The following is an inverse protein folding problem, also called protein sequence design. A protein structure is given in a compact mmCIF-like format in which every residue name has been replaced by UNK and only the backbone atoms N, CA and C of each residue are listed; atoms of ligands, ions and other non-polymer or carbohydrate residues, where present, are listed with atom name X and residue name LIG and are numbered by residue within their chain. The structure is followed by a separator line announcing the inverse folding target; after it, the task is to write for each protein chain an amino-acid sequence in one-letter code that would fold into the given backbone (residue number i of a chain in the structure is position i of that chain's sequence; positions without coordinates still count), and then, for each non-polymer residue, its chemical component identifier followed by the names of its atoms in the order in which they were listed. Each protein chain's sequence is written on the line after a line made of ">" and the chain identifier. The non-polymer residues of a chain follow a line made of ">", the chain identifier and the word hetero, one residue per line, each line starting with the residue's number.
data_IF_158447226075
#
_entry.id   IF_158447226075
#
_cell.length_a   1.000
_cell.length_b   1.000
_cell.length_c   1.000
_cell.angle_alpha   90.00
_cell.angle_beta   90.00
_cell.angle_gamma   90.00
#
_symmetry.space_group_name_H-M   'P 1'
#
loop_
_entity.id
_entity.type
_entity.pdbx_description
1 polymer ?
#
# COMPACT_ATOMS: atom_id res chain seq x y z
N UNK A 1 27.98 -33.27 -11.68
CA UNK A 1 28.38 -32.98 -13.24
C UNK A 1 26.73 -31.90 -13.41
N UNK A 2 27.63 -30.89 -13.79
CA UNK A 2 26.32 -29.62 -14.36
C UNK A 2 25.03 -29.78 -15.33
N UNK A 3 23.56 -29.92 -14.93
CA UNK A 3 23.03 -29.81 -15.98
C UNK A 3 22.31 -28.89 -15.76
N UNK A 4 22.54 -27.21 -16.76
CA UNK A 4 21.86 -25.94 -17.21
C UNK A 4 20.22 -26.29 -16.95
N UNK A 5 19.36 -25.57 -15.96
CA UNK A 5 17.48 -25.24 -16.30
C UNK A 5 17.97 -23.85 -17.09
N UNK A 6 17.69 -24.36 -18.84
CA UNK A 6 17.40 -22.50 -19.76
C UNK A 6 16.50 -22.03 -18.41
N UNK A 7 16.50 -20.47 -18.32
CA UNK A 7 15.67 -19.76 -18.20
C UNK A 7 14.45 -19.40 -19.03
N UNK A 8 13.62 -20.13 -18.95
CA UNK A 8 12.26 -19.41 -20.06
C UNK A 8 11.73 -18.25 -19.58
N UNK A 9 12.12 -17.36 -20.79
CA UNK A 9 11.56 -16.21 -21.12
C UNK A 9 10.42 -16.47 -21.54
N UNK A 10 9.41 -15.27 -21.07
CA UNK A 10 7.75 -15.27 -21.66
C UNK A 10 6.57 -15.66 -21.03
N UNK A 11 6.03 -14.68 -20.35
CA UNK A 11 4.50 -14.99 -19.79
C UNK A 11 3.92 -13.45 -20.23
N UNK A 12 3.44 -13.50 -21.32
CA UNK A 12 2.41 -11.95 -21.39
C UNK A 12 1.41 -11.33 -20.61
N UNK A 13 1.87 -9.83 -20.37
CA UNK A 13 0.97 -9.14 -19.67
C UNK A 13 2.01 -7.83 -19.07
N UNK A 14 3.10 -8.02 -19.24
CA UNK A 14 3.81 -6.77 -18.79
C UNK A 14 4.03 -5.27 -19.42
N UNK A 15 2.94 -4.79 -20.63
CA UNK A 15 2.89 -3.79 -21.11
C UNK A 15 2.18 -2.52 -20.05
N UNK A 16 2.56 -2.40 -19.06
CA UNK A 16 2.70 -0.96 -18.67
C UNK A 16 3.83 -0.20 -18.07
N UNK A 17 3.74 1.11 -18.34
CA UNK A 17 5.08 1.65 -18.20
C UNK A 17 5.49 1.53 -16.36
N UNK A 18 6.69 0.56 -16.36
CA UNK A 18 6.71 0.64 -15.23
C UNK A 18 8.13 2.03 -14.58
N UNK A 19 7.27 2.82 -14.24
CA UNK A 19 8.41 3.91 -13.51
C UNK A 19 9.10 3.46 -12.66
N UNK A 20 10.79 4.23 -12.49
CA UNK A 20 11.46 3.76 -11.64
C UNK A 20 12.17 4.82 -10.77
N UNK A 21 10.99 5.15 -9.49
CA UNK A 21 11.18 5.90 -8.41
C UNK A 21 10.12 5.71 -7.28
N UNK A 22 9.80 7.45 -6.96
CA UNK A 22 8.88 7.50 -5.46
C UNK A 22 7.39 7.51 -6.59
N UNK A 23 7.04 7.15 -7.60
CA UNK A 23 5.73 7.22 -8.42
C UNK A 23 6.05 5.80 -9.15
N UNK A 24 4.98 4.76 -9.17
CA UNK A 24 5.08 3.81 -9.65
C UNK A 24 4.23 2.89 -9.82
N UNK A 25 3.70 2.29 -11.26
CA UNK A 25 2.80 1.29 -11.71
C UNK A 25 2.55 0.42 -11.24
N UNK A 26 1.99 -0.43 -10.38
CA UNK A 26 1.61 -1.92 -9.66
C UNK A 26 1.35 -2.79 -10.78
N UNK A 27 0.81 -4.14 -10.53
CA UNK A 27 0.00 -4.94 -11.25
C UNK A 27 -1.38 -4.77 -10.43
N UNK A 28 -2.18 -5.31 -11.32
CA UNK A 28 -3.71 -4.71 -11.17
C UNK A 28 -3.68 -3.17 -11.72
N UNK A 29 -2.80 -2.66 -12.33
CA UNK A 29 -2.83 -1.17 -13.08
C UNK A 29 -3.18 0.28 -11.91
N UNK A 30 -2.89 -0.35 -10.45
CA UNK A 30 -2.74 0.87 -9.72
C UNK A 30 -1.67 1.41 -9.62
N UNK A 31 -1.47 2.96 -9.59
CA UNK A 31 -0.61 3.65 -9.12
C UNK A 31 -0.24 4.11 -8.23
N UNK A 32 1.03 3.94 -7.75
CA UNK A 32 1.51 4.01 -6.22
C UNK A 32 2.52 5.68 -6.02
N UNK A 33 1.87 6.42 -5.24
CA UNK A 33 2.75 7.78 -5.28
C UNK A 33 3.70 7.45 -3.91
N UNK A 34 4.50 7.36 -3.45
CA UNK A 34 5.32 7.51 -2.12
C UNK A 34 5.60 8.69 -1.64
N UNK A 35 4.62 9.42 -1.27
CA UNK A 35 5.39 10.83 -0.36
C UNK A 35 6.05 10.65 0.93
N UNK A 36 5.93 9.23 1.47
CA UNK A 36 6.20 9.06 2.56
C UNK A 36 8.16 9.15 2.51
N UNK A 37 8.41 9.36 4.09
CA UNK A 37 10.18 9.08 4.28
C UNK A 37 10.56 8.13 3.77
N UNK A 38 10.14 6.42 4.33
CA UNK A 38 10.64 5.63 4.09
C UNK A 38 10.24 5.08 2.54
N UNK A 39 11.03 3.76 2.48
CA UNK A 39 10.46 2.73 1.59
C UNK A 39 9.48 2.34 1.23
N UNK A 40 8.53 1.69 0.40
CA UNK A 40 8.02 0.74 0.44
C UNK A 40 7.80 -0.42 -0.39
N UNK A 41 7.35 -1.62 -0.02
CA UNK A 41 7.29 -2.54 -1.22
C UNK A 41 6.02 -2.98 -1.23
N UNK A 42 5.48 -3.59 -2.32
CA UNK A 42 4.86 -4.64 -3.27
C UNK A 42 5.25 -5.34 -3.50
N UNK A 43 4.34 -6.44 -2.90
CA UNK A 43 4.83 -8.11 -2.89
C UNK A 43 3.80 -8.60 -4.26
N UNK A 44 4.05 -9.21 -5.17
CA UNK A 44 3.36 -10.01 -5.79
C UNK A 44 2.76 -11.19 -5.82
N UNK A 45 2.90 -11.82 -4.48
CA UNK A 45 2.41 -12.85 -4.15
C UNK A 45 3.99 -14.37 -4.05
N UNK A 46 4.05 -15.32 -3.26
CA UNK A 46 5.05 -15.95 -2.84
C UNK A 46 6.23 -16.52 -4.37
N UNK A 47 5.95 -16.10 -4.88
CA UNK A 47 7.09 -16.60 -6.10
C UNK A 47 7.37 -15.33 -6.98
N UNK A 48 6.52 -14.35 -7.00
CA UNK A 48 6.79 -12.90 -7.84
C UNK A 48 7.97 -12.05 -7.26
N UNK A 49 8.72 -11.69 -8.10
CA UNK A 49 9.71 -10.49 -7.59
C UNK A 49 9.03 -9.24 -6.89
N UNK A 50 9.87 -9.02 -5.58
CA UNK A 50 9.43 -7.67 -4.80
C UNK A 50 9.68 -6.52 -6.10
N UNK A 51 8.89 -5.36 -5.80
CA UNK A 51 8.68 -4.23 -6.34
C UNK A 51 9.23 -3.13 -5.18
N UNK A 52 10.48 -2.29 -4.88
CA UNK A 52 10.63 -0.89 -3.92
C UNK A 52 10.08 0.15 -4.77
N UNK A 53 9.18 1.00 -3.77
CA UNK A 53 8.76 2.21 -3.85
C UNK A 53 9.77 3.16 -3.26
N UNK A 54 10.52 3.90 -3.75
CA UNK A 54 11.55 4.24 -2.87
C UNK A 54 10.73 5.60 -2.73
N UNK A 55 11.12 6.43 -1.91
CA UNK A 55 10.81 7.97 -1.53
C UNK A 55 11.73 8.11 -2.46
N UNK A 56 11.29 10.23 -2.31
CA UNK A 56 11.56 10.77 -3.95
C UNK A 56 13.01 11.27 -3.82
N UNK A 57 13.57 10.75 -2.56
CA UNK A 57 15.25 11.12 -2.23
C UNK A 57 15.60 9.94 -2.70
N UNK A 58 15.67 8.47 -2.57
CA UNK A 58 15.91 7.53 -3.07
C UNK A 58 16.96 6.74 -1.93
N UNK A 59 16.24 7.44 -0.39
CA UNK A 59 17.11 6.77 0.65
C UNK A 59 16.61 7.49 1.78
N UNK A 60 15.95 6.38 2.75
CA UNK A 60 14.82 7.05 4.09
C UNK A 60 15.40 8.23 4.58
N UNK A 61 14.95 9.16 5.01
CA UNK A 61 15.28 10.52 5.54
C UNK A 61 14.79 10.91 6.95
N UNK A 62 14.76 10.62 7.70
CA UNK A 62 14.65 10.94 8.90
C UNK A 62 14.37 11.76 9.44
N UNK A 63 15.26 13.60 8.99
CA UNK A 63 14.75 14.65 9.34
C UNK A 63 14.26 15.37 7.76
N UNK A 64 13.11 16.43 8.77
CA UNK A 64 12.15 16.95 7.85
C UNK A 64 12.68 17.72 6.60
N UNK A 65 14.10 18.48 7.16
CA UNK A 65 14.96 19.15 5.99
C UNK A 65 15.13 18.40 4.69
N UNK A 66 15.50 17.35 5.01
CA UNK A 66 16.25 16.78 4.28
C UNK A 66 14.79 15.91 3.22
N UNK A 67 13.84 15.40 3.88
CA UNK A 67 12.20 14.86 3.02
C UNK A 67 12.23 15.83 2.73
N UNK A 68 11.82 17.15 2.79
CA UNK A 68 11.32 18.83 1.98
C UNK A 68 12.28 18.40 0.99
N UNK A 69 13.08 18.56 0.85
CA UNK A 69 14.53 18.75 -0.40
C UNK A 69 14.36 17.74 -1.23
N UNK A 70 14.12 16.32 -0.54
CA UNK A 70 14.02 15.03 -1.38
C UNK A 70 12.67 15.30 -2.45
N UNK A 71 11.79 15.54 -1.93
CA UNK A 71 10.18 15.53 -2.34
C UNK A 71 10.75 17.02 -3.70
N UNK A 72 10.88 18.39 -3.24
CA UNK A 72 11.11 19.14 -3.96
C UNK A 72 12.04 18.47 -5.08
N UNK A 73 13.43 18.54 -5.01
CA UNK A 73 13.93 17.54 -5.62
C UNK A 73 13.54 16.59 -6.94
N UNK A 74 12.59 15.09 -6.22
CA UNK A 74 11.98 14.74 -7.15
C UNK A 74 11.06 15.14 -7.64
N UNK A 75 10.00 15.63 -7.42
CA UNK A 75 9.30 16.49 -8.48
C UNK A 75 10.17 17.65 -9.50
N UNK A 76 10.87 18.15 -8.99
CA UNK A 76 11.61 18.92 -10.40
C UNK A 76 12.43 18.11 -11.36
N UNK A 77 12.96 17.01 -10.94
CA UNK A 77 13.88 15.98 -11.99
C UNK A 77 12.91 15.18 -12.84
N UNK A 78 11.68 15.23 -12.44
CA UNK A 78 10.15 14.87 -13.01
C UNK A 78 9.95 15.66 -14.76
N UNK A 79 10.35 15.11 -15.28
CA UNK A 79 10.56 15.71 -16.77
C UNK A 79 9.31 15.47 -17.30
N UNK A 80 8.73 16.24 -18.34
CA UNK A 80 6.96 16.39 -18.80
C UNK A 80 6.85 15.11 -19.35
N UNK A 81 7.84 14.25 -20.27
CA UNK A 81 7.90 12.98 -20.95
C UNK A 81 7.87 11.76 -20.09
N UNK A 82 8.51 12.26 -18.19
CA UNK A 82 9.10 11.11 -17.45
C UNK A 82 7.92 10.01 -17.38
N UNK A 83 8.33 8.74 -17.11
CA UNK A 83 7.38 7.12 -17.15
C UNK A 83 6.05 7.81 -15.63
N UNK A 84 6.54 8.29 -14.83
CA UNK A 84 5.86 8.93 -13.86
C UNK A 84 4.99 9.98 -14.44
N UNK A 85 4.99 10.51 -14.69
CA UNK A 85 4.24 11.65 -15.07
C UNK A 85 3.08 10.93 -16.09
N UNK A 86 3.41 10.35 -17.18
CA UNK A 86 2.77 9.31 -17.66
C UNK A 86 1.63 8.44 -17.43
N UNK A 87 2.11 8.07 -16.17
CA UNK A 87 1.59 7.23 -15.32
C UNK A 87 0.14 8.34 -14.39
N UNK A 88 0.30 9.25 -14.09
CA UNK A 88 0.19 9.92 -13.22
C UNK A 88 -1.27 10.93 -14.21
N UNK A 89 -0.40 11.25 -15.45
CA UNK A 89 -1.40 11.59 -16.33
C UNK A 89 -2.63 10.71 -16.92
N UNK A 90 -2.16 9.41 -17.57
CA UNK A 90 -2.99 8.17 -17.47
C UNK A 90 -3.51 8.13 -16.22
N UNK A 91 -3.71 7.58 -15.15
CA UNK A 91 -4.57 7.79 -13.76
C UNK A 91 -5.84 9.23 -13.83
N UNK A 92 -5.24 10.56 -14.57
CA UNK A 92 -6.22 11.38 -14.47
C UNK A 92 -7.29 11.39 -15.74
N UNK A 93 -6.63 10.60 -16.65
CA UNK A 93 -7.28 11.14 -17.79
C UNK A 93 -8.49 9.47 -17.82
N UNK A 94 -7.90 8.69 -17.25
CA UNK A 94 -8.72 7.01 -17.17
C UNK A 94 -9.14 6.87 -16.29
N UNK A 95 -8.87 7.72 -15.39
CA UNK A 95 -9.77 7.30 -13.75
C UNK A 95 -8.96 5.97 -13.08
N UNK A 96 -7.84 5.49 -13.42
CA UNK A 96 -7.34 4.57 -12.81
C UNK A 96 -6.80 5.16 -11.32
N UNK A 97 -7.31 3.87 -10.26
CA UNK A 97 -6.94 4.23 -8.86
C UNK A 97 -5.35 4.35 -8.54
N UNK A 98 -5.11 5.53 -7.80
CA UNK A 98 -4.27 5.98 -7.26
C UNK A 98 -3.72 5.83 -5.52
N UNK A 99 -3.03 5.30 -5.25
CA UNK A 99 -2.37 5.10 -4.02
C UNK A 99 -1.77 6.03 -3.64
N UNK A 100 -1.64 6.95 -3.12
CA UNK A 100 -1.04 8.07 -2.28
C UNK A 100 -0.30 7.96 -0.76
N UNK A 101 0.76 7.25 -0.44
CA UNK A 101 1.51 7.22 0.82
C UNK A 101 2.19 8.10 1.34
N UNK A 102 1.35 9.16 2.36
CA UNK A 102 1.38 10.15 3.30
C UNK A 102 2.52 9.97 4.37
N UNK A 103 3.56 10.79 4.73
CA UNK A 103 3.97 11.23 5.96
C UNK A 103 3.32 10.69 6.93
N UNK A 104 2.96 9.83 8.40
CA UNK A 104 2.24 10.07 9.48
C UNK A 104 2.86 10.81 10.62
N UNK A 105 3.47 11.51 10.57
CA UNK A 105 3.58 12.93 11.66
C UNK A 105 3.29 13.87 10.64
N UNK A 106 2.06 14.81 11.39
CA UNK A 106 1.01 15.79 11.09
C UNK A 106 1.90 17.05 9.97
N UNK A 107 3.28 17.32 10.88
CA UNK A 107 3.76 18.74 10.00
C UNK A 107 4.73 17.58 9.04
N UNK A 108 5.26 16.87 8.68
CA UNK A 108 5.58 16.14 7.46
C UNK A 108 4.53 15.67 6.14
N UNK A 109 3.32 15.14 6.69
CA UNK A 109 2.49 15.13 5.81
C UNK A 109 2.11 16.78 5.01
N UNK A 110 1.92 17.72 6.23
CA UNK A 110 1.16 18.83 5.49
C UNK A 110 2.02 19.25 4.49
N UNK A 111 3.19 19.12 4.49
CA UNK A 111 4.14 20.42 3.62
C UNK A 111 4.00 18.88 2.22
N UNK A 112 4.32 17.69 2.74
CA UNK A 112 4.32 16.22 1.06
C UNK A 112 3.19 16.68 0.67
N UNK A 113 2.10 17.35 1.65
CA UNK A 113 0.53 17.37 0.66
C UNK A 113 0.70 18.83 -0.08
N UNK A 114 1.03 19.94 0.36
CA UNK A 114 1.25 21.30 -0.05
C UNK A 114 2.21 21.17 -1.59
N UNK A 115 3.58 20.51 -1.10
CA UNK A 115 4.41 20.18 -2.31
C UNK A 115 3.44 19.13 -3.47
N UNK A 116 2.88 18.56 -3.23
CA UNK A 116 2.51 17.35 -4.18
C UNK A 116 1.40 18.10 -4.72
N UNK A 117 0.04 18.83 -3.57
CA UNK A 117 -0.35 19.84 -4.36
C UNK A 117 -0.08 21.15 -5.29
N UNK A 118 1.16 21.74 -5.02
CA UNK A 118 1.75 22.39 -5.85
C UNK A 118 2.26 21.98 -7.04
N UNK A 119 2.61 20.62 -7.11
CA UNK A 119 3.77 19.84 -8.26
C UNK A 119 2.70 19.73 -9.38
N UNK A 120 1.57 18.68 -9.06
CA UNK A 120 0.05 18.25 -9.80
C UNK A 120 -0.87 19.82 -10.80
N UNK A 121 -0.91 20.34 -9.72
CA UNK A 121 -1.48 22.04 -10.26
C UNK A 121 -0.78 22.32 -10.93
N UNK A 122 0.90 22.66 -11.21
CA UNK A 122 1.81 23.51 -12.06
C UNK A 122 1.94 22.55 -13.51
N UNK A 123 2.29 21.00 -12.73
CA UNK A 123 2.27 20.23 -14.46
C UNK A 123 0.66 19.47 -15.01
N UNK A 124 -0.35 19.79 -14.22
CA UNK A 124 -1.43 18.85 -14.98
C UNK A 124 -2.67 20.08 -14.99
N UNK A 125 -2.58 20.72 -14.50
CA UNK A 125 -3.55 21.78 -13.99
C UNK A 125 -4.33 21.17 -13.15
N UNK A 126 -4.28 20.25 -12.54
CA UNK A 126 -5.35 19.78 -11.85
C UNK A 126 -5.23 19.44 -10.31
N UNK A 127 -5.90 19.16 -9.18
CA UNK A 127 -5.61 18.96 -7.71
C UNK A 127 -5.96 17.68 -7.44
N UNK A 128 -5.28 16.97 -6.31
CA UNK A 128 -4.86 15.73 -6.04
C UNK A 128 -6.69 14.99 -5.83
N UNK A 129 -7.66 15.45 -5.95
CA UNK A 129 -9.06 15.17 -5.48
C UNK A 129 -9.51 14.89 -7.33
N UNK A 130 -8.78 14.99 -8.04
CA UNK A 130 -9.34 15.00 -9.65
C UNK A 130 -8.94 13.46 -9.96
N UNK A 131 -7.74 13.29 -8.54
CA UNK A 131 -7.38 11.36 -8.95
C UNK A 131 -8.19 10.61 -8.58
N UNK A 132 -8.97 9.29 -8.73
CA UNK A 132 -9.39 8.52 -7.61
C UNK A 132 -8.31 7.62 -7.16
N UNK A 133 -8.36 8.41 -6.13
CA UNK A 133 -7.05 8.45 -4.76
C UNK A 133 -7.72 7.61 -3.53
N UNK A 134 -6.87 6.88 -3.40
CA UNK A 134 -6.56 6.45 -1.73
C UNK A 134 -5.32 7.18 -1.18
N UNK A 135 -5.67 7.92 -0.18
CA UNK A 135 -4.43 8.88 0.99
C UNK A 135 -4.16 8.11 2.10
N UNK A 136 -3.29 7.02 1.91
CA UNK A 136 -2.61 6.72 3.05
C UNK A 136 -1.97 7.20 4.33
N UNK A 137 -2.13 7.51 5.28
CA UNK A 137 -1.27 8.07 6.21
C UNK A 137 -0.64 7.69 7.80
N UNK A 138 0.84 6.86 6.75
CA UNK A 138 1.58 6.29 7.39
C UNK A 138 2.26 6.61 8.70
N UNK A 139 1.56 6.26 9.82
CA UNK A 139 1.69 6.64 11.08
C UNK A 139 1.98 5.43 11.92
N UNK A 140 3.24 5.59 12.89
CA UNK A 140 3.59 4.23 13.77
C UNK A 140 1.88 3.82 14.87
N UNK A 141 1.54 3.05 15.02
CA UNK A 141 0.43 2.56 15.97
C UNK A 141 1.04 3.03 17.73
N UNK A 142 0.37 3.45 18.71
CA UNK A 142 0.89 3.75 19.47
C UNK A 142 0.20 2.36 20.33
N UNK A 143 1.16 1.91 21.30
CA UNK A 143 0.98 1.17 22.35
C UNK A 143 -0.72 0.72 22.58
N UNK A 144 -1.01 -0.39 22.65
CA UNK A 144 -2.70 -0.84 22.74
C UNK A 144 -3.32 -0.06 21.94
N UNK A 145 -3.44 0.52 21.01
CA UNK A 145 -4.32 0.98 19.52
C UNK A 145 -4.04 0.89 18.38
N UNK A 146 -4.47 -0.15 18.02
CA UNK A 146 -4.54 -0.58 16.45
C UNK A 146 -5.43 -0.66 15.67
N UNK A 147 -5.83 0.19 14.86
CA UNK A 147 -7.24 0.22 13.79
C UNK A 147 -6.56 -0.75 12.79
N UNK A 148 -7.86 -1.52 13.00
CA UNK A 148 -8.27 -2.68 11.75
C UNK A 148 -8.87 -1.55 10.95
N UNK A 149 -8.95 -1.14 9.49
CA UNK A 149 -9.79 -0.65 8.82
C UNK A 149 -10.36 -1.42 8.28
N UNK A 150 -11.80 -1.44 8.32
CA UNK A 150 -12.52 -2.56 7.59
C UNK A 150 -12.88 -1.95 5.97
N UNK A 151 -13.39 -0.59 5.58
CA UNK A 151 -13.67 -0.10 4.78
C UNK A 151 -12.70 1.24 3.84
N UNK A 152 -12.65 1.41 2.34
CA UNK A 152 -12.18 2.54 2.14
C UNK A 152 -13.56 2.55 0.61
N UNK A 153 -13.92 3.82 0.87
CA UNK A 153 -14.95 4.10 -0.77
C UNK A 153 -15.03 5.23 -1.11
N UNK A 154 -13.58 4.87 -2.05
CA UNK A 154 -13.12 6.09 -2.77
C UNK A 154 -13.77 6.46 -3.89
N UNK A 155 -13.45 7.24 -5.10
CA UNK A 155 -14.89 7.01 -6.19
C UNK A 155 -14.17 5.46 -7.21
N UNK A 156 -14.22 4.57 -6.43
CA UNK A 156 -14.40 3.47 -7.23
C UNK A 156 -14.02 2.39 -5.01
N UNK A 157 -15.10 1.10 -5.56
CA UNK A 157 -15.20 0.74 -4.26
C UNK A 157 -13.75 -0.24 -4.05
N UNK A 158 -12.77 0.60 -3.40
CA UNK A 158 -11.30 0.21 -3.14
C UNK A 158 -11.38 -0.92 -1.47
N UNK A 159 -11.18 -1.76 -1.46
CA UNK A 159 -10.93 -2.44 0.07
C UNK A 159 -9.53 -2.53 0.49
N UNK A 160 -8.86 -1.68 1.54
CA UNK A 160 -7.97 -1.97 2.41
C UNK A 160 -7.98 -3.57 3.51
N UNK A 161 -7.26 -4.02 3.48
CA UNK A 161 -7.02 -4.89 4.44
C UNK A 161 -6.08 -4.79 5.27
N UNK A 162 -6.07 -4.05 6.38
CA UNK A 162 -5.07 -3.82 7.34
C UNK A 162 -4.20 -5.07 8.42
N UNK A 163 -3.54 -5.90 8.22
CA UNK A 163 -2.99 -6.79 8.67
C UNK A 163 -1.58 -6.55 9.23
N UNK A 164 -1.01 -4.91 9.32
CA UNK A 164 0.10 -4.15 10.08
C UNK A 164 -0.35 -3.71 11.27
N UNK A 165 0.89 -3.33 12.18
CA UNK A 165 0.60 -2.51 13.40
C UNK A 165 1.47 -1.04 12.34
N UNK A 166 1.00 -1.00 11.68
CA UNK A 166 1.51 0.56 10.96
C UNK A 166 -0.29 1.05 10.89
N UNK A 167 -0.09 2.41 11.59
CA UNK A 167 -1.32 2.90 12.03
C UNK A 167 -2.41 3.95 10.59
N UNK A 168 -3.13 3.60 10.28
CA UNK A 168 -3.67 4.62 9.74
C UNK A 168 -4.51 5.55 10.25
N UNK A 169 -3.51 6.25 11.23
CA UNK A 169 -4.15 7.70 11.63
C UNK A 169 -5.18 8.51 11.46
N UNK A 170 -5.27 8.20 10.17
CA UNK A 170 -6.20 9.86 9.44
C UNK A 170 -6.91 8.92 8.14
N UNK A 171 -7.71 8.88 7.36
CA UNK A 171 -8.07 8.92 5.94
C UNK A 171 -8.51 10.00 5.83
N UNK A 172 -8.33 10.88 4.58
CA UNK A 172 -9.38 12.01 3.83
C UNK A 172 -10.06 11.42 2.79
N UNK A 173 -10.86 10.78 2.44
CA UNK A 173 -11.20 10.17 1.27
C UNK A 173 -12.28 11.77 0.57
N UNK A 174 -10.47 11.94 -0.77
CA UNK A 174 -11.49 13.55 -1.31
C UNK A 174 -12.30 13.26 -2.33
N UNK A 175 -13.55 13.12 -2.73
CA UNK A 175 -14.65 13.27 -2.85
C UNK A 175 -15.61 11.81 -2.68
N UNK A 176 -16.91 12.32 -2.69
CA UNK A 176 -18.01 11.88 -2.05
C UNK A 176 -18.80 11.36 -0.31
N UNK A 177 -19.27 12.35 -0.38
CA UNK A 177 -20.61 12.22 1.58
C UNK A 177 -20.52 10.40 1.40
N UNK A 178 -19.62 9.92 1.33
CA UNK A 178 -19.67 8.49 1.82
C UNK A 178 -19.10 8.00 2.91
N UNK A 179 -19.55 7.48 4.39
CA UNK A 179 -19.03 6.99 5.28
C UNK A 179 -18.01 5.94 5.00
N UNK A 180 -16.68 6.06 5.83
CA UNK A 180 -15.45 5.20 6.24
C UNK A 180 -16.17 4.24 7.42
N UNK A 181 -16.05 3.31 7.12
CA UNK A 181 -16.54 2.46 8.84
C UNK A 181 -14.97 2.06 9.12
N UNK A 182 -14.62 2.30 10.21
CA UNK A 182 -13.69 2.04 10.90
C UNK A 182 -14.30 1.11 12.21
N UNK A 183 -14.24 -0.21 11.77
CA UNK A 183 -15.02 -0.82 12.61
C UNK A 183 -14.23 -1.58 13.57
N UNK A 184 -13.03 -1.96 13.67
CA UNK A 184 -12.61 -2.85 14.37
C UNK A 184 -10.77 -2.17 15.54
N UNK A 185 -11.12 -1.48 16.36
CA UNK A 185 -10.03 -1.41 17.24
C UNK A 185 -9.54 -2.65 17.64
N UNK A 186 -8.52 -2.89 17.55
CA UNK A 186 -7.86 -4.40 18.17
C UNK A 186 -6.99 -3.52 19.75
N UNK A 187 -7.62 -3.35 20.36
CA UNK A 187 -6.58 -2.87 21.77
C UNK A 187 -5.53 -3.89 22.16
N UNK A 188 -5.56 -4.80 21.79
CA UNK A 188 -4.64 -5.89 22.07
C UNK A 188 -3.30 -6.25 21.01
N UNK A 189 -3.08 -5.13 20.12
CA UNK A 189 -2.25 -5.46 18.57
C UNK A 189 -0.90 -5.52 19.74
N UNK A 190 0.18 -6.49 19.27
CA UNK A 190 1.56 -6.36 19.94
C UNK A 190 2.66 -5.59 18.90
N UNK A 191 2.95 -4.29 19.68
CA UNK A 191 3.22 -2.85 18.82
C UNK A 191 5.10 -3.45 19.12
N UNK A 192 5.33 -3.20 17.71
CA UNK A 192 6.94 -3.06 17.44
C UNK A 192 7.35 -3.91 16.10
N UNK A 193 8.56 -4.19 15.87
CA UNK A 193 9.05 -4.59 15.57
C UNK A 193 9.82 -6.28 15.95
N UNK A 194 9.38 -5.89 17.56
CA UNK A 194 9.38 -6.79 18.35
C UNK A 194 8.69 -8.11 18.80
N UNK A 195 7.40 -7.55 18.06
CA UNK A 195 6.17 -8.36 18.83
C UNK A 195 6.54 -9.76 17.66
N UNK A 196 6.34 -10.88 18.52
CA UNK A 196 6.71 -12.20 18.79
C UNK A 196 5.34 -12.82 17.67
N UNK A 197 5.85 -13.87 16.27
CA UNK A 197 4.88 -14.19 15.26
C UNK A 197 3.50 -14.81 16.08
N UNK A 198 3.66 -15.68 17.37
CA UNK A 198 2.80 -16.73 18.03
C UNK A 198 1.67 -15.04 18.32
N UNK A 199 2.04 -13.73 18.92
CA UNK A 199 1.55 -13.11 19.68
C UNK A 199 0.51 -12.47 18.36
N UNK A 200 1.06 -12.31 17.04
CA UNK A 200 0.49 -11.58 15.63
C UNK A 200 -0.59 -12.52 15.37
N UNK A 201 0.23 -13.87 15.42
CA UNK A 201 -0.88 -15.17 15.12
C UNK A 201 -2.72 -14.95 15.84
N UNK A 202 -2.70 -15.06 17.38
CA UNK A 202 -3.40 -14.85 18.24
C UNK A 202 -4.18 -13.75 18.34
N UNK A 203 -3.53 -12.55 18.04
CA UNK A 203 -4.77 -11.12 17.76
C UNK A 203 -5.27 -11.28 16.31
N UNK A 204 -4.53 -11.68 15.21
CA UNK A 204 -4.93 -11.79 13.73
C UNK A 204 -6.54 -12.88 13.74
N UNK A 205 -6.28 -13.26 14.94
CA UNK A 205 -7.45 -14.61 14.82
C UNK A 205 -8.55 -14.52 15.00
N UNK A 206 -8.10 -13.90 16.64
CA UNK A 206 -9.70 -12.98 17.37
C UNK A 206 -9.96 -11.78 16.30
N UNK A 207 -9.13 -11.24 15.92
CA UNK A 207 -9.69 -9.96 14.81
C UNK A 207 -10.93 -10.40 13.87
N UNK A 208 -10.15 -11.70 12.64
CA UNK A 208 -11.03 -11.99 11.90
C UNK A 208 -12.17 -12.66 12.30
N UNK A 209 -12.02 -13.57 13.69
CA UNK A 209 -13.31 -13.98 14.10
C UNK A 209 -14.19 -13.38 14.35
N UNK A 210 -14.69 -11.93 14.37
CA UNK A 210 -15.12 -10.80 14.92
C UNK A 210 -15.57 -10.19 13.55
N UNK A 211 -15.65 -10.73 12.44
CA UNK A 211 -15.28 -9.58 11.17
C UNK A 211 -17.09 -10.40 10.78
N UNK A 212 -17.64 -9.30 10.15
CA UNK A 212 -19.35 -10.00 9.93
C UNK A 212 -19.09 -10.94 8.66
N UNK A 213 -20.18 -11.00 7.98
CA UNK A 213 -20.33 -11.66 6.89
C UNK A 213 -20.76 -10.36 5.73
N UNK A 214 -20.79 -9.36 5.58
CA UNK A 214 -20.86 -8.75 4.83
C UNK A 214 -19.14 -8.08 4.40
N UNK A 215 -18.48 -7.96 5.55
CA UNK A 215 -17.10 -7.85 5.18
C UNK A 215 -16.33 -8.93 4.43
N UNK A 216 -16.84 -10.29 4.36
CA UNK A 216 -15.81 -11.05 3.64
C UNK A 216 -16.48 -11.46 2.45
N UNK A 217 -18.05 -10.36 1.84
CA UNK A 217 -18.15 -10.53 0.52
C UNK A 217 -17.47 -9.39 0.29
N UNK A 218 -17.43 -8.43 0.74
CA UNK A 218 -16.71 -7.12 0.15
C UNK A 218 -14.80 -7.66 -0.17
N UNK A 219 -14.22 -8.05 0.69
CA UNK A 219 -13.11 -8.81 0.57
C UNK A 219 -13.04 -9.70 -0.87
N UNK A 220 -13.95 -10.12 -0.75
CA UNK A 220 -14.52 -10.82 -2.08
C UNK A 220 -14.58 -10.62 -3.32
N UNK A 221 -15.55 -9.31 -3.66
CA UNK A 221 -15.55 -8.06 -4.29
C UNK A 221 -14.27 -7.99 -4.80
N UNK A 222 -13.51 -7.41 -3.72
CA UNK A 222 -12.46 -6.47 -3.57
C UNK A 222 -11.08 -7.44 -4.78
N UNK A 223 -11.16 -8.65 -4.22
CA UNK A 223 -10.17 -9.64 -5.08
C UNK A 223 -10.88 -10.08 -6.26
N UNK A 224 -11.88 -9.87 -6.93
CA UNK A 224 -12.38 -10.06 -8.17
C UNK A 224 -12.52 -8.82 -8.81
N UNK A 225 -12.73 -7.60 -8.34
CA UNK A 225 -12.38 -6.15 -9.25
C UNK A 225 -10.68 -6.03 -8.92
N UNK A 226 -9.77 -6.50 -8.37
CA UNK A 226 -8.58 -6.36 -8.26
C UNK A 226 -8.31 -5.01 -7.90
N UNK A 227 -9.05 -4.37 -6.51
CA UNK A 227 -8.82 -3.15 -5.85
C UNK A 227 -8.74 -4.00 -4.14
N UNK A 228 -8.15 -4.86 -4.27
CA UNK A 228 -8.43 -5.34 -2.56
C UNK A 228 -6.69 -4.81 -2.13
N UNK A 229 -6.45 -3.90 -1.38
CA UNK A 229 -4.85 -3.68 -1.02
C UNK A 229 -4.81 -4.37 0.53
N UNK A 230 -3.92 -5.07 0.61
CA UNK A 230 -3.42 -5.69 2.15
C UNK A 230 -2.31 -4.80 2.43
N UNK A 231 -2.47 -4.19 3.60
CA UNK A 231 -0.87 -3.65 4.25
C UNK A 231 -0.52 -4.81 5.42
N UNK A 232 1.10 -4.83 5.60
CA UNK A 232 1.58 -6.15 5.85
C UNK A 232 2.96 -5.21 6.64
N UNK A 233 2.76 -6.51 7.93
CA UNK A 233 4.39 -5.94 8.69
C UNK A 233 5.37 -5.48 7.73
N UNK A 234 6.56 -4.84 8.02
CA UNK A 234 8.10 -4.74 7.95
C UNK A 234 8.52 -6.03 7.45
N UNK A 235 8.51 -6.46 8.92
CA UNK A 235 9.41 -7.99 9.29
C UNK A 235 8.78 -9.20 8.37
N UNK A 236 9.60 -9.90 8.17
CA UNK A 236 9.20 -11.03 7.02
C UNK A 236 8.69 -11.62 7.83
N UNK A 237 9.32 -12.35 9.12
CA UNK A 237 8.68 -13.01 10.01
C UNK A 237 7.25 -13.09 10.18
N UNK A 238 6.58 -11.75 10.78
CA UNK A 238 5.50 -11.11 11.53
C UNK A 238 4.72 -11.07 10.09
N UNK A 239 5.04 -10.83 8.94
CA UNK A 239 4.31 -10.98 7.86
C UNK A 239 3.86 -11.96 7.01
N UNK A 240 4.78 -13.19 7.21
CA UNK A 240 4.38 -14.91 7.59
C UNK A 240 3.24 -15.48 7.76
N UNK A 241 3.33 -14.71 9.47
CA UNK A 241 2.87 -15.42 10.34
C UNK A 241 1.12 -14.30 10.30
N UNK A 242 1.07 -13.23 9.84
CA UNK A 242 -0.25 -12.43 9.78
C UNK A 242 -1.07 -13.53 8.60
N UNK A 243 -0.24 -13.31 7.23
CA UNK A 243 -0.79 -13.75 6.31
C UNK A 243 -1.25 -15.63 6.32
N UNK A 244 -0.37 -16.55 7.00
CA UNK A 244 -0.69 -17.35 7.54
C UNK A 244 -2.04 -17.32 8.25
N UNK A 245 -1.93 -16.73 9.56
CA UNK A 245 -3.43 -16.67 10.22
C UNK A 245 -4.35 -16.00 9.43
N UNK A 246 -4.42 -15.27 8.55
CA UNK A 246 -5.30 -14.57 8.32
C UNK A 246 -6.13 -15.47 6.91
N UNK A 247 -5.30 -16.18 5.73
CA UNK A 247 -5.26 -17.41 4.73
C UNK A 247 -6.37 -18.17 5.65
N UNK A 248 -5.57 -19.08 6.57
CA UNK A 248 -6.45 -20.24 7.11
C UNK A 248 -7.86 -20.25 7.43
N UNK A 249 -8.11 -18.70 8.05
CA UNK A 249 -9.82 -18.43 8.22
C UNK A 249 -10.50 -18.29 7.57
N UNK A 250 -10.01 -17.06 6.45
CA UNK A 250 -10.46 -16.69 5.45
C UNK A 250 -10.26 -17.46 4.12
N UNK A 251 -9.57 -19.09 4.25
CA UNK A 251 -10.65 -20.01 3.24
C UNK A 251 -11.57 -20.82 4.08
N UNK A 252 -11.82 -20.23 5.01
CA UNK A 252 -13.08 -21.15 5.52
C UNK A 252 -14.16 -20.10 6.00
N UNK A 253 -13.80 -18.84 4.93
CA UNK A 253 -15.06 -17.49 5.41
C UNK A 253 -16.59 -17.94 4.52
N UNK A 254 -17.40 -17.90 5.48
CA UNK A 254 -18.92 -18.02 5.18
C UNK A 254 -18.87 -17.24 3.62
N UNK A 255 -19.71 -18.26 2.66
CA UNK A 255 -20.17 -18.07 1.33
C UNK A 255 -18.80 -17.97 0.44
N UNK A 256 -17.64 -18.66 0.66
CA UNK A 256 -16.47 -19.17 -0.30
C UNK A 256 -15.58 -18.57 -0.03
N UNK A 257 -14.46 -19.81 -0.25
CA UNK A 257 -13.09 -19.18 -0.19
C UNK A 257 -12.27 -17.53 -0.42
N UNK A 258 -11.74 -17.04 0.50
CA UNK A 258 -11.04 -15.97 -0.10
C UNK A 258 -9.48 -16.05 -0.07
N UNK A 259 -9.33 -16.38 -1.14
CA UNK A 259 -7.49 -16.52 -1.14
C UNK A 259 -6.79 -15.05 -1.06
N UNK A 260 -5.99 -14.49 0.17
CA UNK A 260 -5.13 -13.35 0.04
C UNK A 260 -3.76 -13.91 -0.80
N UNK A 261 -3.51 -14.61 -1.55
CA UNK A 261 -2.67 -15.01 -2.80
C UNK A 261 -2.90 -14.68 -3.91
N UNK A 262 -4.08 -14.33 -4.37
CA UNK A 262 -4.80 -13.97 -5.60
C UNK A 262 -3.74 -12.76 -6.13
N UNK A 263 -3.43 -13.07 -7.24
CA UNK A 263 -2.27 -12.29 -8.08
C UNK A 263 -3.36 -10.88 -8.08
N UNK A 264 -4.32 -10.40 -7.80
CA UNK A 264 -5.43 -9.06 -8.41
C UNK A 264 -5.13 -8.09 -6.81
N UNK A 265 -4.47 -9.01 -6.13
CA UNK A 265 -4.17 -8.48 -4.18
C UNK A 265 -3.18 -7.52 -4.14
N UNK A 266 -2.87 -6.70 -4.20
CA UNK A 266 -1.96 -5.60 -3.95
C UNK A 266 -1.62 -5.84 -2.58
N UNK A 267 -0.66 -6.34 -2.23
CA UNK A 267 0.37 -6.66 -1.14
C UNK A 267 1.31 -4.96 -0.93
N UNK A 268 1.29 -4.63 0.39
CA UNK A 268 2.12 -3.60 0.77
C UNK A 268 2.78 -3.68 2.20
N UNK A 269 3.91 -3.55 1.93
CA UNK A 269 4.38 -3.03 3.53
C UNK A 269 6.03 -1.86 3.24
N UNK A 270 6.37 -1.72 4.27
CA UNK A 270 7.20 -0.83 4.79
C UNK A 270 8.25 -1.49 4.05
N UNK A 271 9.48 -1.27 3.72
CA UNK A 271 10.87 -2.09 3.52
C UNK A 271 11.68 -1.14 3.80
N UNK A 272 12.96 -1.50 3.83
CA UNK A 272 14.44 -1.01 4.16
C UNK A 272 15.03 -1.08 2.65
N UNK A 273 16.38 -0.43 2.68
CA UNK A 273 17.34 -0.81 1.57
C UNK A 273 18.36 -2.01 2.29
N UNK A 274 18.43 -2.19 3.49
CA UNK A 274 19.44 -3.51 3.77
C UNK A 274 18.14 -4.95 3.60
N UNK A 275 17.02 -4.54 3.81
CA UNK A 275 16.23 -5.53 3.67
C UNK A 275 15.83 -6.13 2.18
N UNK A 276 16.30 -5.03 0.53
CA UNK A 276 16.25 -4.71 -0.04
C UNK A 276 17.88 -5.47 -0.70
N UNK A 277 18.38 -5.59 -0.47
CA UNK A 277 19.88 -6.06 -0.60
C UNK A 277 20.25 -7.36 -0.21
N UNK A 278 19.44 -8.25 0.65
CA UNK A 278 19.47 -9.23 1.17
C UNK A 278 18.80 -11.01 0.18
N UNK A 279 17.81 -9.86 -0.91
CA UNK A 279 17.22 -10.65 -2.05
C UNK A 279 17.79 -10.79 -3.51
#
# INVERSE_FOLDING_TARGET
>A
MLRFFKRGSGSEGADGPRASGFIQGVAGGVVVVNLDRFWWAVDKGMDAGHFSIRNAGGHETHGLEDHEEALRGGFLRMGKESPENRLLQTSLDRKTPVLILYPGLARARNMASELFEEFISRRFKADSRDFDSLKLYVAPVRAGKARVVRKFRGISDQVIFNLSGEGLNYFHLNTTDRDVTIDAIIDDWPVGSDAEPEALTKSIEGAIRRIDREYFDRLRGGIEQGTLFLLLPERADQRNAVLGAAGRLLERAPGGAIDLLDQRVVRLHRTNRSAEATF
#
